data_IF_470220194754
#
_entry.id   IF_470220194754
#
_cell.length_a   1.000
_cell.length_b   1.000
_cell.length_c   1.000
_cell.angle_alpha   90.00
_cell.angle_beta   90.00
_cell.angle_gamma   90.00
#
_symmetry.space_group_name_H-M   'P 1'
#
loop_
_entity.id
_entity.type
_entity.pdbx_description
1 polymer ?
#
# COMPACT_ATOMS: atom_id res chain seq x y z
N UNK A 1 -54.63 13.55 24.68
CA UNK A 1 -52.97 13.03 25.36
C UNK A 1 -52.38 12.01 24.56
N UNK A 2 -53.25 11.12 24.51
CA UNK A 2 -52.58 9.92 24.21
C UNK A 2 -52.39 9.36 22.37
N UNK A 3 -53.24 10.24 21.69
CA UNK A 3 -52.98 10.33 20.40
C UNK A 3 -51.93 11.50 20.23
N UNK A 4 -51.56 12.54 20.53
CA UNK A 4 -50.59 13.80 20.37
C UNK A 4 -49.16 13.13 21.30
N UNK A 5 -49.03 11.91 21.58
CA UNK A 5 -47.69 11.54 21.73
C UNK A 5 -47.46 10.18 20.75
N UNK A 6 -48.62 9.50 20.38
CA UNK A 6 -48.53 8.38 19.08
C UNK A 6 -47.97 9.44 17.77
N UNK A 7 -48.44 10.69 17.62
CA UNK A 7 -47.67 11.42 16.61
C UNK A 7 -46.64 11.93 16.93
N UNK A 8 -45.70 12.47 17.64
CA UNK A 8 -44.58 12.75 18.20
C UNK A 8 -43.89 11.38 18.02
N UNK A 9 -44.29 10.29 18.00
CA UNK A 9 -43.61 9.17 18.26
C UNK A 9 -43.37 9.02 16.97
N UNK A 10 -44.07 8.66 15.96
CA UNK A 10 -44.07 8.59 14.33
C UNK A 10 -43.09 9.36 14.04
N UNK A 11 -43.36 10.60 14.00
CA UNK A 11 -42.09 11.63 13.21
C UNK A 11 -40.96 11.60 14.26
N UNK A 12 -40.73 10.94 15.46
CA UNK A 12 -39.52 10.70 16.03
C UNK A 12 -39.01 9.10 15.47
N UNK A 13 -39.86 8.78 14.92
CA UNK A 13 -39.60 7.34 14.12
C UNK A 13 -38.97 7.36 12.84
N UNK A 14 -39.68 8.38 12.40
CA UNK A 14 -39.45 8.76 10.73
C UNK A 14 -37.60 9.68 10.72
N UNK A 15 -37.57 10.36 11.94
CA UNK A 15 -36.24 11.10 12.04
C UNK A 15 -35.24 10.39 11.98
N UNK A 16 -35.02 9.47 13.35
CA UNK A 16 -34.73 8.12 13.64
C UNK A 16 -33.83 6.83 12.31
N UNK A 17 -35.21 6.90 11.33
CA UNK A 17 -34.95 6.08 9.86
C UNK A 17 -34.26 6.75 9.42
N UNK A 18 -34.35 8.26 9.30
CA UNK A 18 -33.71 9.14 7.94
C UNK A 18 -32.07 9.09 8.83
N UNK A 19 -32.15 9.33 9.50
CA UNK A 19 -30.31 9.58 10.70
C UNK A 19 -29.44 8.11 10.27
N UNK A 20 -30.13 6.95 10.40
CA UNK A 20 -29.44 5.80 10.18
C UNK A 20 -29.03 5.89 8.76
N UNK A 21 -29.80 6.05 7.62
CA UNK A 21 -29.88 6.09 6.59
C UNK A 21 -28.35 7.49 6.13
N UNK A 22 -28.73 8.33 6.49
CA UNK A 22 -27.44 9.68 6.14
C UNK A 22 -26.13 8.83 7.24
N UNK A 23 -26.08 8.17 8.35
CA UNK A 23 -25.17 7.66 9.33
C UNK A 23 -24.45 6.83 7.97
N UNK A 24 -25.49 5.71 7.63
CA UNK A 24 -24.47 4.56 6.65
C UNK A 24 -24.12 5.39 5.10
N UNK A 25 -24.52 6.42 4.62
CA UNK A 25 -23.60 7.43 3.52
C UNK A 25 -22.75 7.76 4.06
N UNK A 26 -22.66 8.14 5.30
CA UNK A 26 -21.11 9.36 5.68
C UNK A 26 -20.18 7.75 5.81
N UNK A 27 -21.04 6.73 6.67
CA UNK A 27 -19.48 5.88 6.61
C UNK A 27 -18.94 4.83 5.20
N UNK A 28 -19.69 5.10 4.66
CA UNK A 28 -19.23 4.55 3.29
C UNK A 28 -18.37 5.64 2.56
N UNK A 29 -19.09 7.04 2.56
CA UNK A 29 -17.76 8.16 1.32
C UNK A 29 -16.78 7.82 2.76
N UNK A 30 -16.69 7.49 4.43
CA UNK A 30 -15.55 7.71 5.12
C UNK A 30 -15.10 6.20 4.88
N UNK A 31 -14.86 5.11 4.13
CA UNK A 31 -14.80 3.94 4.26
C UNK A 31 -13.37 4.42 3.10
N UNK A 32 -14.41 4.92 1.83
CA UNK A 32 -14.01 5.31 0.20
C UNK A 32 -12.47 6.24 0.44
N UNK A 33 -12.97 7.29 1.40
CA UNK A 33 -11.50 7.95 1.68
C UNK A 33 -10.65 7.44 2.20
N UNK A 34 -10.50 6.74 3.51
CA UNK A 34 -9.55 5.76 3.90
C UNK A 34 -9.31 4.91 3.32
N UNK A 35 -9.61 3.99 2.49
CA UNK A 35 -9.37 3.29 1.27
C UNK A 35 -7.91 4.19 0.18
N UNK A 36 -8.74 4.95 0.05
CA UNK A 36 -7.61 5.99 -0.66
C UNK A 36 -6.50 6.15 -0.02
N UNK A 37 -6.55 6.99 1.48
CA UNK A 37 -5.68 7.34 1.91
C UNK A 37 -4.04 6.59 1.94
N UNK A 38 -5.11 5.30 2.94
CA UNK A 38 -4.23 3.75 3.14
C UNK A 38 -3.36 3.54 2.16
N UNK A 39 -4.10 3.17 0.42
CA UNK A 39 -3.47 3.37 -0.60
C UNK A 39 -2.07 4.41 -0.76
N UNK A 40 -2.39 5.36 -1.45
CA UNK A 40 -1.28 6.10 -0.89
C UNK A 40 -0.07 6.06 0.18
N UNK A 41 -0.46 5.81 1.08
CA UNK A 41 0.53 5.69 2.62
C UNK A 41 1.62 4.42 2.07
N UNK A 42 0.73 3.57 1.59
CA UNK A 42 1.39 2.01 1.18
C UNK A 42 2.19 2.90 -0.41
N UNK A 43 1.93 3.43 -1.16
CA UNK A 43 2.73 3.04 -2.14
C UNK A 43 3.81 4.71 -1.69
N UNK A 44 3.60 5.50 -0.63
CA UNK A 44 5.13 6.22 -0.26
C UNK A 44 5.62 5.18 0.22
N UNK A 45 5.66 4.08 1.25
CA UNK A 45 5.90 3.43 1.89
C UNK A 45 7.16 2.65 1.12
N UNK A 46 6.65 2.02 0.07
CA UNK A 46 7.14 1.13 -1.19
C UNK A 46 8.43 2.33 -1.85
N UNK A 47 8.11 3.18 -2.21
CA UNK A 47 8.83 4.06 -2.56
C UNK A 47 10.12 4.23 -2.10
N UNK A 48 9.98 4.42 -0.55
CA UNK A 48 10.48 5.32 0.45
C UNK A 48 11.89 3.61 0.89
N UNK A 49 11.30 2.65 0.47
CA UNK A 49 11.83 1.24 0.46
C UNK A 49 12.75 1.16 -0.52
N UNK A 50 12.34 1.39 -1.89
CA UNK A 50 13.08 1.58 -3.30
C UNK A 50 14.01 2.48 -3.17
N UNK A 51 13.77 3.76 -3.03
CA UNK A 51 15.07 4.60 -2.41
C UNK A 51 15.71 4.46 -1.44
N UNK A 52 15.60 3.67 -0.47
CA UNK A 52 16.40 2.92 0.63
C UNK A 52 17.26 1.98 -0.05
N UNK A 53 16.64 1.12 -0.72
CA UNK A 53 17.76 -0.16 -1.48
C UNK A 53 18.55 0.61 -2.56
N UNK A 54 18.08 1.06 -3.51
CA UNK A 54 18.94 1.93 -4.30
C UNK A 54 20.18 2.71 -3.74
N UNK A 55 20.27 3.60 -2.80
CA UNK A 55 21.16 4.23 -1.76
C UNK A 55 21.90 3.01 -1.09
N UNK A 56 21.55 2.30 -0.91
CA UNK A 56 21.89 0.97 -0.10
C UNK A 56 23.25 0.57 -1.11
N UNK A 57 23.11 0.17 -2.27
CA UNK A 57 23.83 -0.50 -3.02
C UNK A 57 24.73 0.40 -3.99
N UNK A 58 24.30 1.65 -4.24
CA UNK A 58 25.02 3.03 -4.94
C UNK A 58 25.95 3.25 -3.47
N UNK A 59 25.72 3.41 -2.31
CA UNK A 59 26.51 4.38 -1.22
C UNK A 59 27.56 4.15 -1.63
N UNK A 60 28.54 2.51 -1.48
CA UNK A 60 29.67 2.50 -1.45
C UNK A 60 30.61 1.83 -2.92
N UNK A 61 31.56 2.00 -3.36
CA UNK A 61 32.08 0.77 -4.45
C UNK A 61 32.40 0.00 -3.86
N UNK A 62 32.13 -0.31 -2.74
CA UNK A 62 32.44 -1.65 -2.01
C UNK A 62 31.13 -2.42 -2.17
N UNK A 63 29.83 -2.02 -1.75
CA UNK A 63 29.03 -2.57 -2.17
C UNK A 63 28.56 -2.81 -3.55
N UNK A 64 28.83 -2.00 -4.22
CA UNK A 64 28.94 -2.37 -5.83
C UNK A 64 29.41 -3.27 -6.69
N UNK A 65 31.10 -2.67 -5.55
CA UNK A 65 31.44 -4.26 -6.42
C UNK A 65 31.44 -5.59 -5.78
N UNK A 66 31.03 -5.98 -4.74
CA UNK A 66 30.62 -7.02 -4.34
C UNK A 66 29.47 -7.70 -4.89
N UNK A 67 28.05 -6.95 -5.11
CA UNK A 67 26.71 -7.12 -5.41
C UNK A 67 26.72 -7.60 -7.05
N UNK A 68 27.77 -7.08 -7.79
CA UNK A 68 28.46 -6.78 -9.45
C UNK A 68 29.00 -8.35 -9.14
N UNK A 69 30.03 -8.91 -8.73
CA UNK A 69 30.63 -9.89 -8.69
C UNK A 69 29.69 -10.90 -7.82
N UNK A 70 29.21 -10.80 -6.83
CA UNK A 70 27.78 -12.05 -6.50
C UNK A 70 26.98 -12.61 -7.84
N UNK A 71 26.85 -11.61 -9.13
CA UNK A 71 26.09 -11.66 -9.68
C UNK A 71 26.43 -12.36 -11.21
N UNK A 72 28.22 -12.04 -11.07
CA UNK A 72 29.16 -12.92 -12.56
C UNK A 72 29.52 -13.78 -11.77
N UNK A 73 30.76 -13.80 -10.53
CA UNK A 73 31.76 -14.54 -10.57
C UNK A 73 31.30 -14.61 -9.03
N UNK A 74 30.08 -15.33 -7.93
CA UNK A 74 30.18 -15.37 -6.60
C UNK A 74 31.39 -16.25 -6.15
N UNK A 75 32.30 -16.88 -7.34
CA UNK A 75 33.28 -18.06 -6.40
C UNK A 75 34.65 -16.88 -5.90
N UNK A 76 34.70 -15.70 -6.56
CA UNK A 76 35.73 -14.53 -6.16
C UNK A 76 35.49 -13.41 -5.25
N UNK A 77 34.07 -13.96 -4.43
CA UNK A 77 34.13 -13.33 -2.91
C UNK A 77 35.11 -14.10 -1.80
N UNK A 78 35.32 -13.74 -1.01
CA UNK A 78 35.30 -13.96 0.16
C UNK A 78 34.31 -14.35 0.92
N UNK A 79 34.46 -15.15 1.89
CA UNK A 79 33.41 -15.64 2.58
C UNK A 79 32.38 -14.82 2.88
N UNK A 80 32.67 -13.64 3.96
CA UNK A 80 32.12 -12.52 4.38
C UNK A 80 31.54 -11.89 3.03
N UNK A 81 32.27 -11.29 1.89
CA UNK A 81 32.21 -10.66 0.99
C UNK A 81 30.37 -11.74 0.31
N UNK A 82 30.39 -12.88 0.31
CA UNK A 82 29.48 -13.50 -0.49
C UNK A 82 28.66 -13.85 0.66
N UNK A 83 28.47 -13.39 1.60
CA UNK A 83 27.11 -13.14 2.95
C UNK A 83 26.69 -12.27 2.30
N UNK A 84 27.70 -10.74 2.25
CA UNK A 84 27.15 -9.36 2.42
C UNK A 84 26.10 -9.55 0.64
N UNK A 85 27.08 -10.09 -0.39
CA UNK A 85 26.05 -10.25 -1.45
C UNK A 85 24.83 -10.90 -1.93
N UNK A 86 24.69 -11.90 -1.09
CA UNK A 86 23.77 -12.59 -0.67
C UNK A 86 22.54 -11.66 0.14
N UNK A 87 22.80 -11.01 1.29
CA UNK A 87 22.05 -10.51 1.28
C UNK A 87 21.22 -8.44 0.85
N UNK A 88 21.92 -8.43 -0.01
CA UNK A 88 21.74 -7.80 -1.33
C UNK A 88 21.22 -7.76 -1.97
N UNK A 89 21.58 -8.88 -2.94
CA UNK A 89 20.71 -9.99 -3.51
C UNK A 89 19.06 -10.40 -3.09
N UNK A 90 19.01 -10.90 -1.80
CA UNK A 90 17.77 -11.09 -0.97
C UNK A 90 17.20 -10.07 -0.82
N UNK A 91 17.71 -8.33 -0.58
CA UNK A 91 17.05 -7.51 -0.42
C UNK A 91 16.05 -7.00 -2.23
N UNK A 92 16.66 -7.32 -2.94
CA UNK A 92 16.01 -7.02 -4.28
C UNK A 92 14.67 -7.83 -4.36
N UNK A 93 15.20 -9.59 -4.79
CA UNK A 93 14.32 -10.02 -4.83
C UNK A 93 13.33 -10.26 -3.58
N UNK A 94 13.51 -9.90 -2.70
CA UNK A 94 12.41 -9.15 -2.27
C UNK A 94 11.47 -7.99 -2.12
N UNK A 95 12.20 -7.23 -2.71
CA UNK A 95 11.16 -5.55 -3.14
C UNK A 95 10.85 -6.32 -4.37
N UNK A 96 10.96 -6.79 -5.63
CA UNK A 96 10.14 -7.59 -6.26
C UNK A 96 8.97 -8.36 -6.28
N UNK A 97 9.15 -8.93 -5.12
CA UNK A 97 7.83 -9.87 -4.55
C UNK A 97 7.27 -8.69 -4.03
N UNK A 98 7.50 -8.19 -3.30
CA UNK A 98 6.69 -6.84 -2.63
C UNK A 98 6.14 -6.05 -3.61
N UNK A 99 6.61 -6.01 -4.48
CA UNK A 99 5.98 -5.18 -6.12
C UNK A 99 4.66 -6.20 -6.36
N UNK A 100 5.41 -7.10 -6.91
CA UNK A 100 4.63 -8.31 -7.61
C UNK A 100 2.68 -8.46 -6.57
N UNK A 101 2.94 -9.01 -5.00
CA UNK A 101 1.98 -9.08 -4.50
C UNK A 101 1.25 -7.73 -4.43
N UNK A 102 1.62 -6.31 -4.12
CA UNK A 102 1.30 -5.33 -4.09
C UNK A 102 0.27 -4.91 -5.57
N UNK A 103 0.19 -5.61 -6.60
CA UNK A 103 0.27 -5.86 -8.00
C UNK A 103 -1.21 -6.86 -7.87
N UNK A 104 -0.91 -8.20 -7.28
CA UNK A 104 -1.92 -8.90 -7.34
C UNK A 104 -2.99 -8.70 -6.55
N UNK A 105 -2.96 -8.28 -5.02
CA UNK A 105 -3.64 -7.40 -3.70
C UNK A 105 -4.34 -6.20 -4.57
N UNK A 106 -4.42 -5.65 -6.04
CA UNK A 106 -5.05 -4.97 -5.94
C UNK A 106 -5.00 -3.43 -5.51
N UNK A 107 -3.87 -3.36 -4.54
CA UNK A 107 -3.34 -2.14 -3.48
C UNK A 107 -2.83 -0.98 -4.58
N UNK A 108 -2.34 -1.51 -6.09
CA UNK A 108 -2.20 -0.65 -7.09
C UNK A 108 -3.52 -0.26 -7.48
N UNK A 109 -4.38 0.46 -7.52
CA UNK A 109 -5.24 0.68 -8.11
C UNK A 109 -5.05 1.05 -9.17
N UNK A 110 -5.47 0.26 -10.42
CA UNK A 110 -5.83 0.35 -11.57
C UNK A 110 -5.71 1.79 -12.07
N UNK A 111 -4.70 2.83 -12.35
CA UNK A 111 -4.66 3.71 -12.95
C UNK A 111 -4.87 3.67 -14.82
N UNK A 112 -5.83 2.87 -15.09
CA UNK A 112 -5.94 2.44 -16.23
C UNK A 112 -6.96 1.86 -17.11
N UNK A 113 -7.78 2.95 -16.29
CA UNK A 113 -9.61 2.50 -16.49
C UNK A 113 -9.96 3.21 -17.41
N UNK A 114 -10.05 5.02 -16.95
CA UNK A 114 -10.89 6.03 -17.18
C UNK A 114 -10.47 7.08 -18.48
N UNK A 115 -9.53 6.06 -19.42
CA UNK A 115 -9.27 7.13 -20.35
C UNK A 115 -10.23 7.18 -21.58
N UNK A 116 -11.46 5.98 -22.18
CA UNK A 116 -11.80 5.60 -22.55
C UNK A 116 -13.70 6.62 -22.68
N UNK A 117 -13.83 7.26 -22.42
CA UNK A 117 -14.71 8.19 -22.70
C UNK A 117 -14.61 9.93 -22.45
N UNK A 118 -14.17 10.33 -22.83
CA UNK A 118 -14.57 11.63 -23.75
C UNK A 118 -14.05 11.89 -25.15
#
# INVERSE_FOLDING_TARGET
MKEILEEYALIAEIISALAVIISLIFVGLQIRSNTKATQASTFHEIAALDIHLLLSLGSSKESSRIISTFRMNPDALTEEEHNHGFHLFAAEVRHVENLFLQNENKMLSKKIGNLENH
#
